data_IF_578346324841
#
_entry.id   IF_578346324841
#
_cell.length_a   1.000
_cell.length_b   1.000
_cell.length_c   1.000
_cell.angle_alpha   90.00
_cell.angle_beta   90.00
_cell.angle_gamma   90.00
#
_symmetry.space_group_name_H-M   'P 1'
#
loop_
_entity.id
_entity.type
_entity.pdbx_description
1 polymer ?
#
# COMPACT_ATOMS: atom_id res chain seq x y z
N UNK A 1 27.80 47.31 39.78
CA UNK A 1 27.73 46.56 38.39
C UNK A 1 28.08 46.47 37.65
N UNK A 2 29.51 45.91 37.77
CA UNK A 2 30.17 44.81 37.36
C UNK A 2 29.56 44.44 35.73
N UNK A 3 30.75 44.81 34.92
CA UNK A 3 32.39 44.63 35.08
C UNK A 3 32.35 42.88 33.75
N UNK A 4 33.14 43.15 32.65
CA UNK A 4 33.27 42.26 31.94
C UNK A 4 34.54 41.72 31.83
N UNK A 5 34.78 40.71 31.51
CA UNK A 5 36.54 40.14 31.81
C UNK A 5 36.42 38.96 30.79
N UNK A 6 37.35 38.49 29.87
CA UNK A 6 37.45 37.87 29.04
C UNK A 6 38.37 36.65 29.75
N UNK A 7 38.23 35.64 28.74
CA UNK A 7 39.06 34.30 29.03
C UNK A 7 40.28 34.04 27.84
N UNK A 8 41.50 34.36 28.17
CA UNK A 8 42.62 33.89 27.81
C UNK A 8 43.55 33.72 28.74
N UNK A 9 44.12 32.22 28.83
CA UNK A 9 45.82 32.42 29.80
C UNK A 9 45.92 31.08 29.57
N UNK A 10 46.49 29.97 28.76
CA UNK A 10 47.61 29.93 28.33
C UNK A 10 48.43 28.73 29.28
N UNK A 11 48.84 27.63 29.04
CA UNK A 11 50.00 27.14 28.82
C UNK A 11 50.43 26.38 29.74
N UNK A 12 50.68 25.22 29.60
CA UNK A 12 52.35 24.42 29.72
C UNK A 12 52.25 23.21 29.62
N UNK A 13 52.59 22.04 28.95
CA UNK A 13 53.59 21.73 28.15
C UNK A 13 53.66 21.52 27.16
N UNK A 14 53.58 21.41 25.60
CA UNK A 14 55.21 21.83 24.77
C UNK A 14 56.11 20.54 24.86
N UNK A 15 56.37 20.10 23.40
CA UNK A 15 57.33 19.54 22.79
C UNK A 15 57.89 17.79 22.88
N UNK A 16 57.66 17.15 22.31
CA UNK A 16 58.63 17.08 20.84
C UNK A 16 58.09 16.19 19.40
N UNK A 17 58.15 16.83 18.74
CA UNK A 17 59.13 16.24 17.23
C UNK A 17 59.26 15.63 16.76
N UNK A 18 58.27 15.60 15.12
CA UNK A 18 58.64 14.96 14.00
C UNK A 18 59.97 14.56 13.97
N UNK A 19 60.02 13.27 14.23
CA UNK A 19 61.25 12.05 13.43
C UNK A 19 60.71 11.04 13.27
N UNK A 20 61.47 11.12 11.86
CA UNK A 20 61.36 9.76 11.47
C UNK A 20 59.81 8.73 10.42
N UNK A 21 58.99 8.88 9.65
CA UNK A 21 58.79 8.14 8.55
C UNK A 21 60.05 7.43 8.05
N UNK A 22 59.80 5.88 7.98
CA UNK A 22 60.69 5.08 7.23
C UNK A 22 61.51 3.93 8.49
N UNK A 23 60.92 2.76 8.71
CA UNK A 23 61.27 1.49 8.71
C UNK A 23 60.70 0.63 8.90
N UNK A 24 59.78 -0.27 7.60
CA UNK A 24 58.35 -1.34 7.95
C UNK A 24 59.89 -2.50 8.34
N UNK A 25 59.08 -3.36 9.28
CA UNK A 25 58.87 -4.60 8.66
C UNK A 25 57.82 -5.31 8.80
N UNK A 26 57.33 -6.15 7.55
CA UNK A 26 56.06 -7.01 7.59
C UNK A 26 56.41 -8.26 8.60
N UNK A 27 54.95 -8.15 9.26
CA UNK A 27 55.30 -9.84 9.89
C UNK A 27 53.33 -9.75 9.67
N UNK A 28 52.96 -11.06 8.75
CA UNK A 28 52.31 -11.77 8.46
C UNK A 28 52.42 -12.69 9.93
N UNK A 29 51.16 -12.46 10.61
CA UNK A 29 50.62 -13.71 11.72
C UNK A 29 49.45 -14.00 10.90
N UNK A 30 49.12 -14.86 10.09
CA UNK A 30 47.97 -15.67 9.65
C UNK A 30 47.37 -16.42 10.87
N UNK A 31 46.56 -15.85 11.98
CA UNK A 31 45.39 -16.16 12.56
C UNK A 31 44.22 -17.16 11.83
N UNK A 32 44.88 -18.09 11.30
CA UNK A 32 43.47 -19.16 10.69
C UNK A 32 42.51 -19.07 11.36
N UNK A 33 41.35 -18.65 11.06
CA UNK A 33 40.19 -18.97 11.75
C UNK A 33 39.86 -20.09 11.07
N UNK A 34 39.22 -20.57 12.34
CA UNK A 34 38.49 -22.06 12.27
C UNK A 34 37.30 -21.82 11.56
N UNK A 35 37.05 -22.81 10.60
CA UNK A 35 35.42 -22.48 9.66
C UNK A 35 34.68 -22.57 11.00
N UNK A 36 33.93 -21.69 11.12
CA UNK A 36 32.68 -22.33 11.90
C UNK A 36 31.62 -23.03 11.18
N UNK A 37 31.44 -24.18 11.69
CA UNK A 37 30.05 -25.11 11.06
C UNK A 37 29.06 -23.97 10.74
N UNK A 38 28.44 -24.37 10.20
CA UNK A 38 27.29 -23.76 10.17
C UNK A 38 25.97 -24.01 11.18
N UNK A 39 25.93 -23.10 12.01
CA UNK A 39 24.87 -23.50 12.62
C UNK A 39 23.46 -24.42 12.26
N UNK A 40 23.00 -24.62 12.11
CA UNK A 40 21.80 -25.83 11.81
C UNK A 40 20.73 -24.78 10.76
N UNK A 41 20.22 -25.57 9.95
CA UNK A 41 19.20 -25.16 9.81
C UNK A 41 17.96 -24.81 10.86
N UNK A 42 17.21 -23.58 10.37
CA UNK A 42 16.26 -22.55 11.60
C UNK A 42 15.16 -24.72 11.51
N UNK A 43 15.09 -24.65 13.16
CA UNK A 43 14.31 -25.23 13.49
C UNK A 43 12.84 -24.61 13.02
N UNK A 44 11.91 -25.73 12.53
CA UNK A 44 10.55 -25.34 11.97
C UNK A 44 9.91 -24.17 13.07
N UNK A 45 9.67 -22.98 12.93
CA UNK A 45 9.17 -22.05 13.48
C UNK A 45 7.86 -22.64 13.34
N UNK A 46 6.96 -22.81 14.68
CA UNK A 46 5.76 -23.32 14.91
C UNK A 46 4.74 -22.68 13.63
N UNK A 47 3.96 -23.29 12.97
CA UNK A 47 2.97 -22.87 12.03
C UNK A 47 2.15 -21.48 12.53
N UNK A 48 2.55 -20.73 12.37
CA UNK A 48 1.45 -19.56 12.70
C UNK A 48 -0.30 -19.78 13.07
N UNK A 49 -0.92 -19.73 13.84
CA UNK A 49 -2.48 -19.98 13.95
C UNK A 49 -3.55 -18.97 13.87
N UNK A 50 -4.19 -18.16 13.59
CA UNK A 50 -4.36 -16.92 13.84
C UNK A 50 -5.57 -16.93 15.04
N UNK A 51 -5.65 -17.92 16.08
CA UNK A 51 -6.49 -17.71 17.21
C UNK A 51 -4.61 -17.22 17.94
N UNK A 52 -3.55 -17.36 17.87
CA UNK A 52 -2.78 -17.05 18.40
C UNK A 52 -1.99 -15.71 18.37
N UNK A 53 -2.31 -15.35 17.45
CA UNK A 53 -1.85 -13.83 16.92
C UNK A 53 -2.77 -12.73 17.16
N UNK A 54 -2.50 -12.04 18.66
CA UNK A 54 -2.99 -11.16 19.09
C UNK A 54 -2.49 -9.81 19.11
N UNK A 55 -3.41 -8.65 18.59
CA UNK A 55 -3.09 -7.52 18.19
C UNK A 55 -4.00 -6.24 18.92
N UNK A 56 -3.52 -5.13 18.72
CA UNK A 56 -4.54 -4.36 19.37
C UNK A 56 -5.11 -3.11 17.81
N UNK A 57 -6.31 -2.72 18.57
CA UNK A 57 -6.82 -1.98 16.90
C UNK A 57 -7.57 -0.80 17.55
N UNK A 58 -7.45 0.08 16.86
CA UNK A 58 -8.32 1.23 17.21
C UNK A 58 -9.80 1.18 16.43
N UNK A 59 -10.50 0.98 17.11
CA UNK A 59 -12.07 0.79 16.91
C UNK A 59 -12.72 1.87 17.19
N UNK A 60 -13.65 2.76 16.08
CA UNK A 60 -14.30 3.78 16.50
C UNK A 60 -13.73 4.62 17.96
N UNK A 61 -12.67 5.06 17.75
CA UNK A 61 -11.52 5.89 18.68
C UNK A 61 -11.07 4.92 19.73
N UNK A 62 -11.71 3.35 19.75
CA UNK A 62 -11.15 2.92 21.27
C UNK A 62 -10.41 1.65 21.06
N UNK A 63 -9.27 1.54 21.71
CA UNK A 63 -8.24 0.83 21.81
C UNK A 63 -8.81 -0.91 22.17
N UNK A 64 -9.19 -2.05 21.28
CA UNK A 64 -9.17 -2.93 21.32
C UNK A 64 -8.08 -4.31 21.31
N UNK A 65 -8.24 -5.27 21.95
CA UNK A 65 -7.15 -6.41 21.72
C UNK A 65 -8.08 -7.44 21.03
N UNK A 66 -7.62 -8.32 20.19
CA UNK A 66 -8.57 -9.10 19.38
C UNK A 66 -7.30 -10.08 18.90
N UNK A 67 -7.73 -11.60 17.91
CA UNK A 67 -6.92 -12.23 17.50
C UNK A 67 -7.39 -11.87 16.26
N UNK A 68 -6.74 -12.14 14.73
CA UNK A 68 -6.85 -12.28 13.27
C UNK A 68 -8.23 -13.52 13.31
N UNK A 69 -8.11 -14.61 14.08
CA UNK A 69 -8.84 -15.37 13.50
C UNK A 69 -10.71 -14.54 13.85
N UNK A 70 -10.43 -13.31 14.80
CA UNK A 70 -11.78 -12.28 15.40
C UNK A 70 -12.32 -11.64 14.31
N UNK A 71 -10.92 -10.95 14.01
CA UNK A 71 -10.86 -9.26 13.34
C UNK A 71 -10.94 -9.57 11.82
N UNK A 72 -10.55 -10.91 10.99
CA UNK A 72 -10.14 -10.99 9.82
C UNK A 72 -11.20 -11.13 8.69
N UNK A 73 -12.25 -11.56 9.17
CA UNK A 73 -13.62 -11.83 8.84
C UNK A 73 -14.41 -10.70 8.13
N UNK A 74 -13.98 -10.11 9.40
CA UNK A 74 -14.60 -8.12 9.12
C UNK A 74 -13.62 -7.47 8.12
N UNK A 75 -12.59 -7.69 8.09
CA UNK A 75 -11.76 -7.21 7.09
C UNK A 75 -12.18 -7.45 5.51
N UNK A 76 -12.26 -8.63 5.49
CA UNK A 76 -12.48 -9.76 4.16
C UNK A 76 -13.95 -8.97 4.11
N UNK A 77 -15.12 -9.57 4.37
CA UNK A 77 -16.33 -8.68 4.12
C UNK A 77 -16.27 -6.85 3.85
N UNK A 78 -15.42 -6.10 4.21
CA UNK A 78 -15.40 -4.90 4.31
C UNK A 78 -14.89 -4.82 2.85
N UNK A 79 -13.78 -5.30 2.69
CA UNK A 79 -12.91 -5.01 0.95
C UNK A 79 -13.20 -6.09 0.04
N UNK A 80 -13.78 -6.97 0.20
CA UNK A 80 -14.75 -7.93 -1.38
C UNK A 80 -15.81 -8.06 -1.07
N UNK A 81 -16.59 -7.89 -2.04
CA UNK A 81 -18.09 -9.02 -2.16
C UNK A 81 -18.06 -10.19 -1.68
N UNK A 82 -18.78 -10.71 -0.63
CA UNK A 82 -19.29 -12.01 -0.22
C UNK A 82 -19.16 -12.88 -1.55
N UNK A 83 -19.54 -12.98 -2.86
CA UNK A 83 -19.93 -13.33 -3.72
C UNK A 83 -19.11 -13.35 -4.59
N UNK A 84 -17.75 -12.82 -4.34
CA UNK A 84 -16.57 -13.36 -4.98
C UNK A 84 -16.32 -15.03 -5.12
N UNK A 85 -15.46 -15.38 -5.87
CA UNK A 85 -15.23 -16.53 -5.57
C UNK A 85 -14.26 -16.98 -4.41
N UNK A 86 -14.42 -17.97 -3.68
CA UNK A 86 -13.73 -18.69 -2.53
C UNK A 86 -11.85 -18.90 -3.04
N UNK A 87 -11.73 -19.18 -3.95
CA UNK A 87 -10.26 -18.73 -4.29
C UNK A 87 -9.80 -17.38 -4.27
N UNK A 88 -10.73 -16.33 -4.52
CA UNK A 88 -10.97 -14.98 -4.40
C UNK A 88 -10.65 -14.60 -3.27
N UNK A 89 -11.67 -14.70 -2.40
CA UNK A 89 -12.02 -14.64 -0.83
C UNK A 89 -10.46 -15.05 -0.21
N UNK A 90 -10.01 -16.65 0.28
CA UNK A 90 -8.95 -17.06 0.21
C UNK A 90 -7.54 -16.41 -0.01
N UNK A 91 -6.84 -15.39 -1.29
CA UNK A 91 -6.22 -14.56 -1.47
C UNK A 91 -6.67 -13.42 -0.88
N UNK A 92 -7.61 -12.65 -0.66
CA UNK A 92 -7.20 -11.59 0.00
C UNK A 92 -7.50 -11.97 1.73
N UNK A 93 -8.05 -12.92 2.08
CA UNK A 93 -7.53 -13.33 3.21
C UNK A 93 -5.84 -13.58 3.71
N UNK A 94 -5.18 -13.90 3.08
CA UNK A 94 -3.86 -14.04 2.79
C UNK A 94 -3.22 -12.77 2.85
N UNK A 95 -3.95 -11.65 2.03
CA UNK A 95 -2.93 -10.47 1.69
C UNK A 95 -3.57 -9.13 3.20
N UNK A 96 -4.71 -9.47 3.38
CA UNK A 96 -4.74 -9.04 4.59
C UNK A 96 -4.35 -8.99 5.91
N UNK A 97 -4.48 -10.96 6.29
CA UNK A 97 -3.58 -11.02 7.38
C UNK A 97 -1.68 -10.27 6.77
N UNK A 98 -1.24 -10.86 6.32
CA UNK A 98 -0.17 -10.06 5.70
C UNK A 98 0.23 -8.92 6.19
N UNK A 99 -1.05 -8.01 5.44
CA UNK A 99 -0.54 -6.27 5.75
C UNK A 99 -1.23 -5.90 7.19
N UNK A 100 -1.56 -7.16 8.04
CA UNK A 100 -1.64 -6.62 9.59
C UNK A 100 -0.29 -7.14 10.51
N UNK A 101 -0.29 -8.13 9.97
CA UNK A 101 1.44 -8.79 10.28
C UNK A 101 2.38 -7.60 9.91
N UNK A 102 2.65 -7.20 9.12
CA UNK A 102 2.99 -5.93 8.76
C UNK A 102 3.33 -4.82 9.38
N UNK A 103 1.86 -4.44 9.39
CA UNK A 103 1.81 -3.12 10.35
C UNK A 103 1.99 -3.30 11.43
N UNK A 104 1.44 -4.18 12.46
CA UNK A 104 1.97 -4.78 13.60
C UNK A 104 3.52 -4.43 14.44
N UNK A 105 4.32 -5.22 12.81
CA UNK A 105 5.66 -5.08 13.06
C UNK A 105 6.46 -3.39 13.03
N UNK A 106 5.99 -2.72 12.16
CA UNK A 106 6.58 -1.46 11.56
C UNK A 106 5.60 -0.49 12.72
N UNK A 107 4.48 -0.61 13.14
CA UNK A 107 3.76 0.48 13.71
C UNK A 107 3.23 1.56 12.75
N UNK A 108 2.16 2.11 13.22
CA UNK A 108 2.05 3.12 12.59
C UNK A 108 2.02 4.30 13.69
N UNK A 109 2.11 5.40 12.78
CA UNK A 109 3.07 6.61 13.56
C UNK A 109 1.32 7.15 13.80
N UNK A 110 0.49 7.22 13.26
CA UNK A 110 -0.39 8.03 13.15
C UNK A 110 -1.63 7.50 14.38
N UNK A 111 -1.57 6.29 15.49
CA UNK A 111 -2.27 5.96 16.02
C UNK A 111 -1.20 4.91 16.86
N UNK A 112 -0.63 5.45 17.55
CA UNK A 112 0.87 4.96 18.68
C UNK A 112 0.42 4.13 19.85
N UNK A 113 -0.82 3.99 19.84
CA UNK A 113 -1.26 3.24 21.17
C UNK A 113 -1.98 1.99 20.47
N UNK A 114 -2.75 1.62 19.18
CA UNK A 114 -2.66 0.61 18.61
C UNK A 114 -1.91 -0.19 17.42
N UNK A 115 -1.77 -1.01 17.07
CA UNK A 115 -1.02 -1.75 16.17
C UNK A 115 -1.86 -1.29 14.79
N UNK A 116 -3.21 -1.21 14.50
CA UNK A 116 -3.80 -0.98 13.08
C UNK A 116 -5.04 0.26 13.68
N UNK A 117 -5.81 0.62 12.65
CA UNK A 117 -6.97 0.99 12.68
C UNK A 117 -7.94 0.42 11.72
N UNK A 118 -9.02 0.67 11.56
CA UNK A 118 -10.79 0.78 11.08
C UNK A 118 -10.57 1.61 10.33
N UNK A 119 -10.31 2.49 9.75
CA UNK A 119 -10.02 3.81 8.97
C UNK A 119 -9.31 3.09 7.18
N UNK A 120 -9.78 2.73 6.46
CA UNK A 120 -9.47 2.61 5.19
C UNK A 120 -8.64 3.30 4.75
N UNK A 121 -8.48 4.84 4.92
CA UNK A 121 -7.57 5.53 4.56
C UNK A 121 -6.12 5.46 5.14
N UNK A 122 -6.23 4.89 6.43
CA UNK A 122 -5.12 4.74 6.79
C UNK A 122 -4.23 3.49 7.09
N UNK A 123 -5.20 2.44 7.54
CA UNK A 123 -4.79 1.18 7.86
C UNK A 123 -5.72 0.01 6.58
N UNK A 124 -6.80 0.01 7.19
CA UNK A 124 -7.72 -1.08 6.38
C UNK A 124 -9.18 -1.48 6.86
N UNK A 125 -10.11 -1.45 5.72
CA UNK A 125 -11.68 -1.11 5.90
C UNK A 125 -11.83 -2.98 7.04
N UNK A 126 -12.82 -2.35 7.85
CA UNK A 126 -13.65 -3.61 8.51
C UNK A 126 -15.23 -3.30 8.92
N UNK A 127 -16.08 -4.17 9.13
CA UNK A 127 -17.13 -4.14 9.24
C UNK A 127 -17.53 -4.99 10.45
N UNK A 128 -18.50 -4.54 11.36
CA UNK A 128 -19.16 -5.05 12.62
C UNK A 128 -20.21 -6.16 11.96
N UNK A 129 -20.32 -7.25 12.92
CA UNK A 129 -20.82 -8.17 12.68
C UNK A 129 -22.66 -7.63 12.30
N UNK A 130 -22.83 -6.44 13.34
CA UNK A 130 -24.44 -6.24 13.25
C UNK A 130 -24.74 -5.35 11.93
N UNK A 131 -23.77 -4.64 11.48
CA UNK A 131 -23.19 -3.88 10.04
C UNK A 131 -23.78 -5.08 8.97
N UNK A 132 -23.05 -6.00 8.86
CA UNK A 132 -22.78 -7.24 8.21
C UNK A 132 -24.75 -8.05 8.00
N UNK A 133 -25.52 -7.71 9.28
CA UNK A 133 -26.06 -8.56 9.54
C UNK A 133 -27.34 -7.63 8.70
N UNK A 134 -27.19 -6.34 8.65
CA UNK A 134 -27.86 -5.29 8.30
C UNK A 134 -27.96 -5.02 6.80
N UNK A 135 -26.75 -5.34 6.61
CA UNK A 135 -26.29 -5.35 4.74
C UNK A 135 -27.04 -6.67 4.21
N UNK A 136 -26.95 -7.56 4.95
CA UNK A 136 -26.78 -8.62 4.08
C UNK A 136 -28.64 -9.47 4.03
N UNK A 137 -28.87 -8.90 5.60
CA UNK A 137 -30.49 -9.64 6.08
C UNK A 137 -30.24 -10.98 5.97
N UNK A 138 -31.54 -11.57 5.18
CA UNK A 138 -31.83 -13.04 5.27
C UNK A 138 -30.58 -13.85 4.34
N UNK A 139 -29.39 -13.01 3.75
CA UNK A 139 -28.40 -13.30 3.49
C UNK A 139 -27.21 -13.76 4.37
N UNK A 140 -27.03 -13.12 5.62
CA UNK A 140 -26.17 -12.81 6.69
C UNK A 140 -25.55 -14.23 7.09
N UNK A 141 -25.81 -14.92 6.74
CA UNK A 141 -25.31 -16.10 7.75
C UNK A 141 -24.36 -17.06 6.78
N UNK A 142 -25.38 -17.16 5.28
CA UNK A 142 -24.47 -17.81 4.46
C UNK A 142 -23.29 -17.10 4.05
N UNK A 143 -23.32 -15.92 3.51
CA UNK A 143 -22.08 -14.88 3.22
C UNK A 143 -20.97 -14.91 4.25
N UNK A 144 -21.42 -14.47 5.67
CA UNK A 144 -20.50 -14.62 6.70
C UNK A 144 -20.02 -16.17 6.71
N UNK A 145 -20.75 -17.12 6.65
CA UNK A 145 -19.84 -18.51 6.65
C UNK A 145 -19.09 -18.97 5.38
N UNK A 146 -19.17 -18.09 4.52
CA UNK A 146 -18.55 -18.24 3.24
C UNK A 146 -17.08 -17.76 3.47
N UNK A 147 -17.12 -16.20 4.11
CA UNK A 147 -16.04 -15.40 4.26
C UNK A 147 -15.22 -16.39 5.33
N UNK A 148 -15.98 -16.44 6.89
CA UNK A 148 -15.32 -17.74 7.57
C UNK A 148 -14.11 -18.65 7.43
N UNK A 149 -15.09 -19.42 6.19
CA UNK A 149 -14.17 -20.72 5.62
C UNK A 149 -13.30 -20.43 4.65
N UNK A 150 -13.50 -19.21 4.10
CA UNK A 150 -12.11 -18.89 3.49
C UNK A 150 -10.68 -18.45 4.26
N UNK A 151 -11.00 -17.73 5.21
CA UNK A 151 -10.27 -17.26 6.52
C UNK A 151 -9.60 -18.27 6.88
N UNK A 152 -10.27 -19.97 7.67
CA UNK A 152 -10.25 -20.95 8.55
C UNK A 152 -9.47 -21.63 7.29
N UNK A 153 -9.55 -21.93 5.99
CA UNK A 153 -8.77 -22.49 5.06
C UNK A 153 -7.45 -22.46 4.77
N UNK A 154 -7.04 -20.58 5.16
CA UNK A 154 -6.08 -20.12 5.01
C UNK A 154 -5.64 -19.78 6.53
N UNK A 155 -5.84 -20.46 7.44
CA UNK A 155 -5.47 -20.20 8.57
C UNK A 155 -3.75 -20.19 8.93
N UNK A 156 -3.48 -19.00 9.30
CA UNK A 156 -1.88 -19.20 10.00
C UNK A 156 -1.26 -18.66 8.28
N UNK A 157 -1.79 -18.46 7.21
CA UNK A 157 -0.90 -18.48 6.15
C UNK A 157 -0.75 -16.68 5.82
N UNK A 158 0.52 -16.48 5.46
CA UNK A 158 1.18 -14.84 4.71
C UNK A 158 2.15 -15.45 4.01
N UNK A 159 2.41 -14.03 3.47
CA UNK A 159 3.11 -13.73 2.62
C UNK A 159 4.65 -13.24 2.77
N UNK A 160 5.82 -13.84 2.44
CA UNK A 160 7.14 -13.09 2.74
C UNK A 160 7.81 -12.84 1.71
N UNK A 161 8.48 -11.46 1.89
CA UNK A 161 10.00 -11.66 1.20
C UNK A 161 11.47 -11.19 1.99
N UNK A 162 12.31 -12.44 1.70
CA UNK A 162 13.53 -12.18 2.33
C UNK A 162 13.21 -12.53 4.11
N UNK A 163 12.36 -13.49 4.40
CA UNK A 163 11.64 -13.67 5.62
C UNK A 163 10.75 -12.84 6.19
N UNK A 164 10.57 -11.90 5.92
CA UNK A 164 9.86 -10.70 6.54
C UNK A 164 8.31 -10.66 5.87
N UNK A 165 7.56 -10.43 6.79
CA UNK A 165 5.83 -10.25 5.86
C UNK A 165 6.32 -8.92 5.34
N UNK A 166 5.15 -9.27 4.21
CA UNK A 166 5.70 -8.15 3.43
C UNK A 166 4.25 -6.93 3.23
N UNK A 167 4.19 -6.06 2.55
CA UNK A 167 3.63 -4.50 2.60
C UNK A 167 2.44 -5.06 1.21
N UNK A 168 1.70 -6.36 1.37
CA UNK A 168 0.43 -6.82 0.71
C UNK A 168 -0.86 -5.83 0.81
N UNK A 169 -0.65 -4.88 -0.06
CA UNK A 169 -1.52 -4.18 -0.12
C UNK A 169 -2.17 -4.67 -1.15
N UNK A 170 -3.67 -3.71 -1.51
CA UNK A 170 -4.90 -4.08 -2.12
C UNK A 170 -5.86 -3.16 -2.80
N UNK A 171 -5.99 -3.63 -3.88
CA UNK A 171 -7.34 -2.53 -4.12
C UNK A 171 -8.39 -3.10 -5.22
N UNK A 172 -9.19 -2.11 -5.51
CA UNK A 172 -10.67 -2.68 -5.61
C UNK A 172 -10.60 -3.49 -7.34
N UNK A 173 -10.17 -2.10 -8.21
CA UNK A 173 -9.42 -2.59 -9.92
C UNK A 173 -8.71 -2.02 -10.39
N UNK A 174 -7.83 -2.64 -11.14
CA UNK A 174 -6.66 -2.38 -12.27
C UNK A 174 -7.38 -1.66 -13.06
N UNK A 175 -7.02 -0.99 -14.04
CA UNK A 175 -6.44 -0.52 -15.77
C UNK A 175 -6.07 -1.62 -16.53
N UNK A 176 -6.03 -2.55 -16.56
CA UNK A 176 -5.34 -3.81 -17.46
C UNK A 176 -4.11 -3.98 -16.60
N UNK A 177 -3.35 -3.21 -16.15
CA UNK A 177 -2.03 -3.36 -15.13
C UNK A 177 -2.43 -2.83 -13.86
N UNK A 178 -1.31 -3.34 -13.01
CA UNK A 178 -0.99 -2.92 -11.64
C UNK A 178 0.15 -1.74 -11.39
N UNK A 179 0.24 -0.90 -10.67
CA UNK A 179 1.25 -0.09 -10.28
C UNK A 179 2.28 -0.41 -9.48
N UNK A 180 3.72 -0.22 -9.90
CA UNK A 180 5.01 -0.19 -9.28
C UNK A 180 4.84 0.54 -7.96
N UNK A 181 5.35 0.55 -6.90
CA UNK A 181 4.94 0.71 -5.49
C UNK A 181 5.85 2.01 -4.94
N UNK A 182 7.52 2.43 -6.12
CA UNK A 182 8.21 3.20 -6.39
C UNK A 182 7.63 5.19 -5.98
N UNK A 183 6.28 5.23 -6.82
CA UNK A 183 5.69 6.70 -6.88
C UNK A 183 5.09 6.92 -5.20
N UNK A 184 4.33 5.57 -4.66
CA UNK A 184 4.27 5.56 -2.94
C UNK A 184 4.71 5.35 -2.03
N UNK A 185 5.40 4.53 -2.20
CA UNK A 185 6.26 4.17 -0.94
C UNK A 185 7.34 3.72 -1.35
N UNK A 186 8.64 4.40 -2.38
CA UNK A 186 9.68 3.66 -3.20
C UNK A 186 9.76 2.49 -3.56
N UNK A 187 10.70 1.65 -4.17
CA UNK A 187 11.06 0.69 -5.03
C UNK A 187 10.22 -0.93 -4.15
N UNK A 188 9.62 -1.54 -3.86
CA UNK A 188 9.54 -2.81 -3.39
C UNK A 188 9.70 -4.04 -4.35
N UNK A 189 10.27 -5.24 -4.39
CA UNK A 189 10.48 -6.04 -5.84
C UNK A 189 9.23 -6.65 -5.61
N UNK A 190 8.57 -6.80 -4.73
CA UNK A 190 7.47 -7.61 -4.61
C UNK A 190 5.92 -6.84 -5.14
N UNK A 191 6.02 -4.81 -5.06
CA UNK A 191 4.74 -4.56 -5.99
C UNK A 191 5.78 -3.46 -6.93
N UNK A 192 5.54 -4.71 -8.02
CA UNK A 192 5.59 -4.26 -9.28
C UNK A 192 4.23 -4.58 -10.28
N UNK A 193 4.46 -3.96 -11.56
CA UNK A 193 3.23 -3.51 -12.36
C UNK A 193 3.07 -5.01 -13.00
N UNK A 194 2.10 -5.30 -12.79
CA UNK A 194 1.53 -6.75 -13.45
C UNK A 194 0.41 -6.61 -14.70
N UNK A 195 0.13 -7.52 -14.97
CA UNK A 195 -1.18 -7.64 -15.74
C UNK A 195 -2.22 -8.12 -14.90
N UNK A 196 -3.66 -7.13 -15.24
CA UNK A 196 -5.05 -7.40 -14.22
C UNK A 196 -5.91 -8.15 -15.47
N UNK A 197 -6.51 -9.10 -15.44
CA UNK A 197 -8.02 -9.39 -16.11
C UNK A 197 -8.60 -9.06 -15.95
N UNK A 198 -9.35 -8.15 -15.10
CA UNK A 198 -10.59 -7.49 -15.06
C UNK A 198 -11.12 -6.33 -16.85
N UNK A 199 -12.38 -6.54 -16.40
CA UNK A 199 -12.89 -5.57 -17.50
C UNK A 199 -14.01 -4.85 -17.14
N UNK A 200 -14.41 -4.04 -18.02
CA UNK A 200 -16.15 -3.52 -17.61
C UNK A 200 -17.30 -4.36 -17.21
N UNK A 201 -16.75 -5.79 -17.61
CA UNK A 201 -18.27 -6.41 -17.43
C UNK A 201 -18.00 -7.25 -16.33
N UNK A 202 -16.97 -6.74 -15.83
CA UNK A 202 -16.58 -7.58 -14.01
C UNK A 202 -16.85 -6.76 -13.19
N UNK A 203 -16.09 -5.45 -13.27
CA UNK A 203 -16.19 -4.67 -12.79
C UNK A 203 -17.82 -3.42 -12.34
N UNK A 204 -18.37 -3.42 -11.56
CA UNK A 204 -19.53 -1.84 -11.72
C UNK A 204 -18.29 -0.62 -11.44
N UNK A 205 -19.08 0.08 -12.85
CA UNK A 205 -18.81 1.47 -12.69
C UNK A 205 -17.21 1.21 -13.23
N UNK A 206 -16.60 0.12 -14.12
CA UNK A 206 -15.25 0.20 -14.47
C UNK A 206 -14.72 1.56 -14.38
N UNK A 207 -15.14 2.10 -15.86
CA UNK A 207 -15.25 3.52 -16.62
C UNK A 207 -16.19 4.22 -15.93
N UNK A 208 -15.78 5.65 -15.13
CA UNK A 208 -16.52 6.67 -14.62
C UNK A 208 -15.85 8.27 -15.23
N UNK A 209 -17.18 8.81 -15.26
CA UNK A 209 -17.20 10.41 -15.89
C UNK A 209 -17.36 11.24 -15.23
N UNK A 210 -16.85 12.31 -14.66
CA UNK A 210 -16.95 13.39 -13.75
C UNK A 210 -16.90 14.54 -14.95
N UNK A 211 -17.84 15.38 -15.15
CA UNK A 211 -17.56 16.70 -15.55
C UNK A 211 -17.85 17.66 -14.78
N UNK A 212 -16.69 18.90 -15.02
CA UNK A 212 -16.46 19.65 -14.38
C UNK A 212 -16.98 21.30 -14.94
N UNK A 213 -17.82 22.27 -14.64
CA UNK A 213 -17.80 23.40 -15.14
C UNK A 213 -16.24 23.82 -15.02
N UNK A 214 -16.18 25.17 -16.39
CA UNK A 214 -14.85 25.87 -16.16
C UNK A 214 -14.89 26.78 -14.90
N UNK A 215 -15.78 27.22 -13.81
CA UNK A 215 -15.79 27.95 -13.06
C UNK A 215 -15.59 27.26 -11.82
N UNK A 216 -16.06 25.54 -11.86
CA UNK A 216 -15.73 24.65 -10.40
C UNK A 216 -14.49 24.05 -10.61
N UNK A 217 -14.06 24.13 -11.95
CA UNK A 217 -12.53 23.31 -12.13
C UNK A 217 -11.50 24.68 -11.34
N UNK A 218 -11.80 26.07 -12.36
CA UNK A 218 -10.74 27.16 -11.47
C UNK A 218 -10.41 27.47 -9.87
N UNK A 219 -12.23 27.12 -9.58
CA UNK A 219 -12.87 26.86 -8.13
C UNK A 219 -11.83 25.82 -6.95
N UNK A 220 -12.04 25.00 -7.52
CA UNK A 220 -11.15 23.90 -7.16
C UNK A 220 -9.38 23.76 -7.08
N UNK A 221 -9.09 24.15 -8.08
CA UNK A 221 -7.74 23.90 -8.05
C UNK A 221 -7.12 25.16 -7.43
N UNK A 222 -7.87 26.51 -7.15
CA UNK A 222 -7.56 27.55 -6.18
C UNK A 222 -7.55 27.05 -5.11
N UNK A 223 -8.74 26.14 -4.66
CA UNK A 223 -8.87 25.54 -3.19
C UNK A 223 -8.20 24.99 -2.73
N UNK A 224 -7.54 24.09 -4.14
CA UNK A 224 -6.23 22.73 -3.66
C UNK A 224 -4.57 23.51 -3.29
N UNK A 225 -4.70 25.13 -3.55
CA UNK A 225 -3.62 26.00 -3.95
C UNK A 225 -2.56 25.66 -5.08
N UNK A 226 -3.48 25.02 -6.07
CA UNK A 226 -2.49 25.16 -7.49
C UNK A 226 -2.37 26.15 -8.00
N UNK A 227 -0.91 27.28 -8.23
CA UNK A 227 -1.05 28.02 -8.60
C UNK A 227 -0.91 27.93 -10.71
N UNK A 228 -2.08 27.74 -10.86
CA UNK A 228 -2.35 27.88 -12.30
C UNK A 228 -2.95 29.01 -12.68
N UNK A 229 -2.06 29.57 -13.72
CA UNK A 229 -2.29 30.43 -14.82
C UNK A 229 -3.75 30.19 -15.57
N UNK A 230 -5.04 30.16 -15.51
CA UNK A 230 -6.30 29.99 -15.66
C UNK A 230 -6.39 31.25 -16.35
N UNK A 231 -5.77 32.38 -16.57
CA UNK A 231 -6.26 33.61 -18.16
C UNK A 231 -7.04 33.60 -19.26
N UNK A 232 -6.36 32.43 -19.86
CA UNK A 232 -6.97 32.40 -21.21
C UNK A 232 -8.14 31.97 -21.76
N UNK A 233 -7.72 30.99 -22.37
CA UNK A 233 -9.27 30.21 -23.31
C UNK A 233 -9.60 28.91 -22.49
N UNK A 234 -11.04 28.05 -21.80
CA UNK A 234 -10.41 27.03 -21.21
C UNK A 234 -10.02 25.70 -21.61
N UNK A 235 -9.95 25.74 -23.21
CA UNK A 235 -9.74 25.14 -24.47
C UNK A 235 -7.67 24.74 -24.35
N UNK A 236 -7.61 25.56 -23.93
CA UNK A 236 -5.97 26.01 -23.03
C UNK A 236 -5.21 25.99 -22.21
N UNK A 237 -6.10 25.48 -21.55
CA UNK A 237 -5.41 25.44 -19.73
C UNK A 237 -4.89 24.22 -19.17
N UNK A 238 -5.09 22.87 -20.35
CA UNK A 238 -5.19 21.55 -19.61
C UNK A 238 -3.92 21.32 -20.83
N UNK A 239 -2.77 20.60 -20.76
CA UNK A 239 -1.66 20.22 -21.44
C UNK A 239 -1.53 18.94 -21.50
N UNK A 240 -0.37 18.35 -22.10
CA UNK A 240 -0.23 16.59 -22.55
C UNK A 240 0.11 16.12 -20.83
N UNK A 241 -0.42 15.24 -20.65
CA UNK A 241 -0.34 14.32 -19.96
C UNK A 241 0.84 13.27 -19.90
N UNK A 242 1.82 13.27 -18.73
CA UNK A 242 3.11 12.23 -18.60
C UNK A 242 2.49 11.34 -17.92
N UNK A 243 2.27 10.04 -18.15
CA UNK A 243 2.19 8.66 -17.94
C UNK A 243 3.57 7.96 -17.53
N UNK A 244 2.73 7.29 -16.24
CA UNK A 244 3.67 6.43 -15.94
C UNK A 244 3.87 5.21 -16.66
N UNK A 245 4.88 4.22 -15.79
CA UNK A 245 4.85 3.04 -17.09
C UNK A 245 3.52 1.59 -17.14
N UNK A 246 2.87 1.90 -16.33
CA UNK A 246 2.03 1.02 -15.85
C UNK A 246 0.21 1.93 -16.90
N UNK A 247 0.73 3.09 -17.36
CA UNK A 247 -0.01 4.17 -18.36
C UNK A 247 -1.39 4.77 -17.25
N UNK A 248 -0.80 4.95 -16.52
CA UNK A 248 -1.55 6.01 -15.37
C UNK A 248 -0.55 7.54 -15.51
N UNK A 249 -1.61 8.57 -15.28
CA UNK A 249 -1.69 9.77 -14.81
C UNK A 249 -0.52 10.14 -13.87
N UNK A 250 0.66 9.95 -14.31
CA UNK A 250 1.53 10.71 -13.28
C UNK A 250 1.98 12.17 -12.42
N UNK A 251 1.64 13.06 -14.08
CA UNK A 251 1.17 14.62 -14.20
C UNK A 251 0.61 14.84 -15.74
N UNK A 252 0.27 16.21 -15.08
CA UNK A 252 -0.59 17.23 -16.31
C UNK A 252 -0.12 18.44 -15.85
N UNK A 253 0.25 19.35 -16.36
CA UNK A 253 0.86 20.44 -16.83
C UNK A 253 -0.46 21.05 -17.10
N UNK A 254 -1.28 22.16 -15.92
CA UNK A 254 -2.48 22.82 -15.80
C UNK A 254 -1.98 24.46 -15.49
N UNK A 255 -2.35 25.14 -16.52
CA UNK A 255 -2.05 26.72 -16.29
C UNK A 255 -0.40 26.65 -16.24
N UNK A 256 0.63 26.51 -17.44
CA UNK A 256 2.20 26.31 -16.78
C UNK A 256 2.47 25.50 -15.04
N UNK A 257 1.42 25.34 -14.36
CA UNK A 257 1.71 24.37 -13.11
C UNK A 257 1.27 22.95 -13.17
N UNK A 258 3.00 21.68 -13.16
CA UNK A 258 2.96 20.64 -13.21
C UNK A 258 1.72 20.22 -11.92
N UNK A 259 0.38 19.30 -12.04
CA UNK A 259 -0.03 19.15 -11.15
C UNK A 259 -0.01 17.31 -11.00
N UNK A 260 0.26 16.67 -9.91
CA UNK A 260 -0.08 15.19 -9.94
C UNK A 260 -0.98 14.29 -10.60
N UNK A 261 -1.25 13.42 -10.96
CA UNK A 261 -2.49 12.88 -11.22
C UNK A 261 -3.03 12.44 -9.79
N UNK A 262 -1.90 12.05 -8.63
CA UNK A 262 -2.52 11.46 -7.39
C UNK A 262 -3.08 12.85 -7.03
N UNK A 263 -3.01 14.21 -6.86
CA UNK A 263 -3.67 15.17 -6.30
C UNK A 263 -4.87 15.43 -6.93
N UNK A 264 -5.24 15.27 -8.35
CA UNK A 264 -6.14 15.11 -9.49
C UNK A 264 -6.95 14.78 -8.94
N UNK A 265 -6.85 13.19 -8.67
CA UNK A 265 -7.44 12.32 -8.24
C UNK A 265 -8.08 12.85 -6.92
N UNK A 266 -7.50 13.11 -5.93
CA UNK A 266 -7.87 13.74 -4.22
C UNK A 266 -9.33 14.72 -4.76
N UNK A 267 -8.58 15.76 -5.04
CA UNK A 267 -9.51 16.86 -5.39
C UNK A 267 -10.87 16.91 -6.40
N UNK A 268 -10.68 16.11 -7.27
CA UNK A 268 -11.92 15.86 -8.23
C UNK A 268 -12.63 14.53 -7.70
N UNK A 269 -12.73 14.07 -6.68
CA UNK A 269 -12.79 12.67 -6.09
C UNK A 269 -12.89 11.52 -7.03
N UNK A 270 -11.77 11.40 -8.08
CA UNK A 270 -11.60 10.55 -8.95
C UNK A 270 -11.14 9.06 -8.38
N UNK A 271 -11.93 7.89 -9.21
CA UNK A 271 -12.17 6.88 -8.80
C UNK A 271 -10.20 6.23 -8.65
N UNK A 272 -8.98 6.38 -9.80
CA UNK A 272 -7.98 5.83 -10.19
C UNK A 272 -7.22 7.46 -10.83
N UNK A 273 -5.60 7.28 -10.66
CA UNK A 273 -5.07 7.87 -11.51
C UNK A 273 -4.31 7.67 -12.99
N UNK A 274 -5.83 6.18 -13.50
CA UNK A 274 -5.89 6.14 -14.77
C UNK A 274 -6.93 6.58 -15.16
N UNK A 275 -6.77 7.84 -15.66
CA UNK A 275 -7.68 9.01 -16.03
C UNK A 275 -7.21 9.76 -17.70
N UNK A 276 -8.17 10.19 -18.67
CA UNK A 276 -8.10 11.02 -19.33
C UNK A 276 -8.88 12.37 -18.85
N UNK A 277 -8.28 13.38 -19.43
CA UNK A 277 -8.89 15.06 -18.98
C UNK A 277 -8.98 15.57 -20.32
N UNK A 278 -10.50 15.91 -20.40
CA UNK A 278 -10.51 16.81 -22.16
C UNK A 278 -11.06 17.78 -21.76
N UNK A 279 -11.42 19.19 -22.59
CA UNK A 279 -12.11 19.77 -22.27
C UNK A 279 -12.92 20.04 -23.78
N UNK A 280 -14.42 19.33 -23.24
CA UNK A 280 -15.43 18.98 -24.43
C UNK A 280 -16.08 19.78 -23.94
N UNK A 281 -17.58 19.74 -25.02
CA UNK A 281 -18.86 20.89 -24.50
C UNK A 281 -18.71 21.50 -23.89
N UNK A 282 -17.72 23.05 -23.19
CA UNK A 282 -17.72 23.57 -22.47
C UNK A 282 -17.57 23.50 -20.94
N UNK A 283 -17.31 22.00 -20.80
CA UNK A 283 -16.52 21.65 -19.56
C UNK A 283 -15.63 20.91 -19.82
N UNK A 284 -14.60 20.26 -18.58
CA UNK A 284 -13.62 19.84 -18.29
C UNK A 284 -14.28 17.90 -18.16
N UNK A 285 -14.15 17.47 -19.04
CA UNK A 285 -14.21 15.78 -18.44
C UNK A 285 -12.86 15.00 -18.07
N UNK A 286 -13.47 14.65 -16.97
CA UNK A 286 -12.50 13.20 -16.46
C UNK A 286 -13.05 11.90 -16.85
N UNK A 287 -12.31 10.93 -17.66
CA UNK A 287 -13.09 9.61 -17.51
C UNK A 287 -11.93 8.74 -17.00
N UNK A 288 -12.33 8.51 -15.67
CA UNK A 288 -11.47 6.94 -15.00
C UNK A 288 -11.73 5.78 -15.38
N UNK A 289 -10.48 4.95 -15.52
CA UNK A 289 -10.73 3.87 -15.67
C UNK A 289 -10.30 2.93 -13.68
N UNK A 290 -10.76 1.84 -14.03
CA UNK A 290 -10.28 1.07 -12.78
C UNK A 290 -10.89 1.84 -11.03
N UNK A 291 -10.44 1.10 -9.96
CA UNK A 291 -10.82 2.12 -8.92
C UNK A 291 -9.44 1.46 -7.91
N UNK A 292 -9.00 2.81 -6.97
CA UNK A 292 -7.75 2.87 -6.36
C UNK A 292 -6.52 3.24 -6.53
N UNK A 293 -5.57 2.66 -6.20
CA UNK A 293 -4.15 2.95 -5.75
C UNK A 293 -3.63 2.63 -6.82
N UNK A 294 -4.23 0.95 -7.39
CA UNK A 294 -3.34 0.18 -8.46
C UNK A 294 -2.11 -0.47 -7.92
N UNK A 295 -1.56 -0.18 -7.17
CA UNK A 295 -0.59 -1.13 -6.19
C UNK A 295 -0.84 -2.44 -5.76
N UNK A 296 -0.15 -3.91 -6.17
CA UNK A 296 -0.68 -5.15 -5.39
C UNK A 296 -1.07 -5.36 -5.96
N UNK A 297 -2.23 -6.20 -5.10
CA UNK A 297 -3.45 -7.07 -5.74
C UNK A 297 -4.63 -6.27 -6.07
N UNK A 298 -5.36 -6.67 -7.74
CA UNK A 298 -6.46 -5.76 -7.80
C UNK A 298 -7.34 -7.16 -7.15
N UNK A 299 -8.68 -6.56 -6.36
CA UNK A 299 -9.96 -7.17 -6.07
C UNK A 299 -10.90 -8.04 -7.02
N UNK A 300 -10.98 -7.76 -8.09
CA UNK A 300 -11.60 -7.78 -9.08
C UNK A 300 -10.84 -8.83 -10.25
N UNK A 301 -9.46 -8.05 -10.66
CA UNK A 301 -8.38 -8.82 -11.18
C UNK A 301 -8.39 -10.15 -10.38
N UNK A 302 -8.19 -10.41 -9.19
CA UNK A 302 -8.00 -11.95 -8.49
C UNK A 302 -9.51 -12.68 -8.47
N UNK A 303 -10.58 -12.21 -8.20
CA UNK A 303 -11.63 -12.71 -8.84
C UNK A 303 -12.21 -13.69 -10.12
N UNK A 304 -11.52 -12.61 -11.52
CA UNK A 304 -11.56 -13.26 -12.55
C UNK A 304 -10.92 -14.18 -12.84
N UNK A 305 -9.10 -14.62 -12.30
CA UNK A 305 -8.03 -15.41 -12.31
C UNK A 305 -9.51 -16.49 -11.45
N UNK A 306 -9.89 -16.08 -10.34
CA UNK A 306 -10.98 -18.03 -9.69
C UNK A 306 -11.56 -18.23 -9.94
N UNK A 307 -12.02 -17.43 -10.60
CA UNK A 307 -13.53 -17.92 -12.24
C UNK A 307 -12.94 -18.43 -13.29
N UNK A 308 -11.85 -18.40 -13.35
CA UNK A 308 -10.71 -18.96 -14.68
C UNK A 308 -9.97 -20.31 -14.35
N UNK A 309 -9.82 -20.15 -12.92
CA UNK A 309 -9.68 -21.53 -12.09
C UNK A 309 -8.39 -21.70 -11.49
N UNK A 310 -7.79 -20.48 -11.35
CA UNK A 310 -6.72 -20.22 -10.79
C UNK A 310 -6.94 -20.27 -9.41
N UNK A 311 -5.80 -21.16 -8.57
CA UNK A 311 -5.89 -21.38 -6.81
C UNK A 311 -5.55 -20.18 -6.27
N UNK A 312 -5.64 -19.63 -5.01
CA UNK A 312 -5.57 -18.73 -4.31
C UNK A 312 -3.81 -18.26 -4.48
N UNK A 313 -3.21 -19.40 -3.94
CA UNK A 313 -1.50 -19.42 -3.99
C UNK A 313 -1.25 -18.90 -5.55
N UNK A 314 -1.36 -18.99 -6.70
CA UNK A 314 -1.24 -18.69 -8.05
C UNK A 314 -1.81 -17.41 -7.92
N UNK A 315 -3.10 -16.84 -7.54
CA UNK A 315 -2.98 -15.14 -7.52
C UNK A 315 -2.10 -14.48 -6.91
N UNK A 316 -2.13 -15.15 -5.78
CA UNK A 316 -1.03 -14.01 -4.76
C UNK A 316 0.23 -14.19 -5.10
N UNK A 317 0.44 -14.99 -5.73
CA UNK A 317 2.15 -15.25 -6.60
C UNK A 317 2.12 -13.98 -7.79
N UNK A 318 1.01 -14.12 -8.88
CA UNK A 318 1.23 -13.08 -9.50
C UNK A 318 0.80 -11.47 -9.03
N UNK A 319 0.31 -11.20 -8.45
CA UNK A 319 -0.14 -9.83 -8.04
C UNK A 319 1.22 -9.14 -6.63
N UNK A 320 1.88 -10.71 -6.20
CA UNK A 320 3.05 -10.22 -5.40
C UNK A 320 4.26 -11.40 -5.73
N UNK A 321 4.95 -10.50 -7.27
CA UNK A 321 6.24 -11.48 -7.74
C UNK A 321 7.30 -11.89 -6.44
N UNK A 322 7.98 -13.11 -6.32
CA UNK A 322 9.06 -13.33 -5.55
C UNK A 322 8.77 -13.09 -4.28
N UNK A 323 7.43 -12.55 -3.77
CA UNK A 323 6.59 -13.27 -2.54
C UNK A 323 6.67 -15.23 -1.90
N UNK A 324 6.94 -15.39 -1.06
CA UNK A 324 6.62 -16.66 -0.61
C UNK A 324 5.32 -16.98 0.10
N UNK A 325 4.93 -17.74 -0.03
CA UNK A 325 3.41 -18.02 1.02
C UNK A 325 4.62 -18.92 2.05
N UNK A 326 4.22 -18.38 3.37
CA UNK A 326 4.26 -19.49 4.75
C UNK A 326 2.81 -19.41 5.21
N UNK A 327 3.44 -20.45 6.51
CA UNK A 327 2.53 -21.01 7.31
C UNK A 327 3.04 -21.25 8.46
#
# INVERSE_FOLDING_TARGET
MIGGLPVKLNVILAVIALVIALTLPLILTGTRAEPRQAEGSPEPTAALSDDDFIFTVLDDGQVRTVTLSEWLPGVVAAEVPALFHTEALKAQAVAARTYIMSRCRTGVAAHPEADICDNYACCQAHQAQDELLEKWGDHYDKYLAKIVSAVQDTDGEYLVFNGEPIQAVFHSSSAGFTEDSSALWGALPYLVSVSSPETADDVPNYVTQVEVSVSDFAATLRTAEINADLSGTPDKWVGESVLDSSGRVASITIGGTDVSGSRLREIFSLRSTAFTLEYINGVFQFTSTGYGHGVGMSQYGANVMAQDGSAYQEILTHYYPGAQLSG
#
